data_IF_590150185378
#
_entry.id   IF_590150185378
#
_cell.length_a   1.000
_cell.length_b   1.000
_cell.length_c   1.000
_cell.angle_alpha   90.00
_cell.angle_beta   90.00
_cell.angle_gamma   90.00
#
_symmetry.space_group_name_H-M   'P 1'
#
loop_
_entity.id
_entity.type
_entity.pdbx_description
1 polymer ?
#
# COMPACT_ATOMS: atom_id res chain seq x y z
N UNK A 1 29.04 -88.15 8.45
CA UNK A 1 30.43 -88.60 9.10
C UNK A 1 29.11 -88.26 10.38
N UNK A 2 29.37 -90.21 11.15
CA UNK A 2 29.98 -91.04 11.57
C UNK A 2 29.67 -90.71 13.23
N UNK A 3 29.47 -91.36 13.93
CA UNK A 3 29.17 -92.92 14.44
C UNK A 3 28.88 -93.07 15.80
N UNK A 4 28.22 -93.71 16.50
CA UNK A 4 28.27 -94.85 16.23
C UNK A 4 28.34 -95.07 17.83
N UNK A 5 27.18 -96.31 17.73
CA UNK A 5 27.29 -97.57 18.87
C UNK A 5 27.21 -97.76 20.04
N UNK A 6 26.22 -97.83 20.88
CA UNK A 6 26.05 -99.36 21.06
C UNK A 6 26.77 -99.48 22.47
N UNK A 7 25.83 -100.29 23.23
CA UNK A 7 25.46 -101.80 23.46
C UNK A 7 25.24 -102.48 24.77
N UNK A 8 24.04 -103.12 24.83
CA UNK A 8 24.43 -104.77 25.58
C UNK A 8 23.67 -104.32 27.05
N UNK A 9 23.69 -104.73 27.84
CA UNK A 9 22.52 -106.31 28.25
C UNK A 9 23.09 -106.38 29.73
N UNK A 10 22.42 -106.90 30.31
CA UNK A 10 21.70 -108.42 31.11
C UNK A 10 21.06 -107.73 32.41
N UNK A 11 20.10 -108.53 32.75
CA UNK A 11 19.18 -109.53 33.22
C UNK A 11 19.21 -110.13 35.12
N UNK A 12 18.60 -110.51 35.26
CA UNK A 12 17.95 -111.38 35.55
C UNK A 12 16.96 -111.74 36.85
N UNK A 13 15.80 -112.20 36.52
CA UNK A 13 15.04 -112.23 37.45
C UNK A 13 15.00 -112.73 38.88
N UNK A 14 14.12 -112.14 39.72
CA UNK A 14 13.73 -113.32 41.12
C UNK A 14 12.31 -113.07 41.34
N UNK A 15 11.16 -113.39 40.72
CA UNK A 15 10.57 -114.03 42.24
C UNK A 15 10.22 -112.90 43.25
N UNK A 16 8.88 -112.56 43.76
CA UNK A 16 7.64 -113.04 44.24
C UNK A 16 7.06 -112.24 45.27
N UNK A 17 5.95 -112.33 45.27
CA UNK A 17 5.10 -112.93 46.18
C UNK A 17 4.65 -110.61 47.13
N UNK A 18 3.07 -110.88 46.94
CA UNK A 18 1.96 -110.22 47.50
C UNK A 18 2.35 -109.18 48.43
N UNK A 19 1.08 -108.07 47.75
CA UNK A 19 0.32 -107.44 48.85
C UNK A 19 -0.66 -106.73 48.08
N UNK A 20 -2.03 -107.20 48.35
CA UNK A 20 -3.10 -106.72 47.86
C UNK A 20 -3.88 -105.79 49.00
N UNK A 21 -2.92 -104.88 49.51
CA UNK A 21 -3.69 -103.80 50.00
C UNK A 21 -3.09 -102.22 49.84
N UNK A 22 -2.01 -102.23 48.79
CA UNK A 22 -1.83 -100.47 48.59
C UNK A 22 -2.41 -99.65 47.35
N UNK A 23 -3.51 -100.65 46.94
CA UNK A 23 -4.66 -99.93 45.59
C UNK A 23 -5.51 -99.17 46.26
N UNK A 24 -5.69 -99.20 47.28
CA UNK A 24 -7.28 -98.56 47.62
C UNK A 24 -6.46 -96.86 48.22
N UNK A 25 -5.44 -96.59 48.82
CA UNK A 25 -5.30 -95.59 49.33
C UNK A 25 -4.53 -94.68 48.00
N UNK A 26 -3.96 -95.10 46.77
CA UNK A 26 -3.58 -94.39 45.63
C UNK A 26 -5.00 -93.94 44.71
N UNK A 27 -6.07 -94.79 44.93
CA UNK A 27 -7.25 -94.36 44.06
C UNK A 27 -8.24 -93.69 44.59
N UNK A 28 -8.16 -93.58 46.35
CA UNK A 28 -8.58 -92.24 47.10
C UNK A 28 -8.03 -90.90 46.86
N UNK A 29 -6.74 -91.00 46.74
CA UNK A 29 -5.75 -89.45 46.83
C UNK A 29 -6.02 -89.10 45.20
N UNK A 30 -5.94 -90.45 44.35
CA UNK A 30 -6.37 -89.73 43.02
C UNK A 30 -7.66 -89.38 42.81
N UNK A 31 -8.81 -89.71 43.33
CA UNK A 31 -10.25 -89.23 43.53
C UNK A 31 -10.19 -87.88 44.39
N UNK A 32 -9.43 -87.73 45.50
CA UNK A 32 -9.99 -86.47 45.82
C UNK A 32 -8.90 -85.39 45.21
N UNK A 33 -7.82 -85.88 44.29
CA UNK A 33 -6.94 -85.23 43.49
C UNK A 33 -7.82 -84.26 42.11
N UNK A 34 -8.45 -85.12 42.03
CA UNK A 34 -9.28 -85.04 40.54
C UNK A 34 -10.88 -84.01 41.03
N UNK A 35 -11.22 -84.54 42.10
CA UNK A 35 -12.47 -83.63 42.77
C UNK A 35 -11.17 -82.36 43.08
N UNK A 36 -10.16 -82.45 43.76
CA UNK A 36 -10.02 -80.78 44.05
C UNK A 36 -9.47 -80.04 42.92
N UNK A 37 -9.19 -80.60 41.55
CA UNK A 37 -9.23 -79.94 40.82
C UNK A 37 -10.24 -79.63 39.47
N UNK A 38 -11.06 -80.51 39.84
CA UNK A 38 -12.39 -80.57 39.58
C UNK A 38 -13.07 -79.03 40.15
N UNK A 39 -13.29 -79.30 41.43
CA UNK A 39 -14.00 -77.87 42.14
C UNK A 39 -12.85 -76.51 41.80
N UNK A 40 -11.36 -76.66 41.88
CA UNK A 40 -10.85 -75.48 40.99
C UNK A 40 -11.05 -75.00 40.07
N UNK A 41 -11.27 -75.92 38.93
CA UNK A 41 -11.14 -75.63 37.33
C UNK A 41 -13.02 -74.48 37.76
N UNK A 42 -13.91 -75.59 38.52
CA UNK A 42 -15.52 -74.58 38.58
C UNK A 42 -15.22 -73.72 39.03
N UNK A 43 -14.80 -73.55 40.07
CA UNK A 43 -14.11 -72.42 41.30
C UNK A 43 -13.61 -70.96 39.82
N UNK A 44 -12.78 -71.74 39.17
CA UNK A 44 -11.60 -70.40 38.52
C UNK A 44 -12.97 -70.39 37.49
N UNK A 45 -13.31 -71.33 36.52
CA UNK A 45 -13.76 -71.49 35.13
C UNK A 45 -15.62 -70.80 35.87
N UNK A 46 -16.03 -70.51 36.93
CA UNK A 46 -17.28 -69.72 37.39
C UNK A 46 -16.52 -68.31 37.60
N UNK A 47 -15.49 -68.34 38.38
CA UNK A 47 -14.63 -66.58 38.26
C UNK A 47 -14.33 -65.63 37.27
N UNK A 48 -13.90 -67.32 35.93
CA UNK A 48 -13.61 -65.89 34.80
C UNK A 48 -14.75 -66.16 34.44
N UNK A 49 -16.32 -66.79 34.00
CA UNK A 49 -17.02 -66.60 33.33
C UNK A 49 -17.89 -65.24 34.44
N UNK A 50 -17.58 -65.00 35.50
CA UNK A 50 -18.01 -63.92 35.77
C UNK A 50 -17.66 -62.71 36.05
N UNK A 51 -15.87 -62.95 36.28
CA UNK A 51 -15.54 -61.88 35.46
C UNK A 51 -15.61 -61.55 33.98
N UNK A 52 -15.79 -62.45 33.43
CA UNK A 52 -16.39 -62.19 32.05
C UNK A 52 -17.78 -61.47 31.53
N UNK A 53 -18.34 -61.37 32.47
CA UNK A 53 -19.63 -61.34 32.19
C UNK A 53 -19.71 -60.04 32.74
N UNK A 54 -19.05 -59.28 33.78
CA UNK A 54 -18.50 -58.02 34.61
C UNK A 54 -17.74 -57.00 33.78
N UNK A 55 -16.65 -57.50 33.26
CA UNK A 55 -15.81 -56.68 32.28
C UNK A 55 -16.94 -56.89 30.44
N UNK A 56 -17.45 -57.56 30.37
CA UNK A 56 -18.09 -57.70 28.81
C UNK A 56 -18.79 -56.63 28.35
N UNK A 57 -18.56 -55.53 27.12
CA UNK A 57 -18.95 -54.15 27.19
C UNK A 57 -19.02 -52.65 28.07
N UNK A 58 -17.74 -53.23 29.39
CA UNK A 58 -17.92 -52.00 30.31
C UNK A 58 -16.37 -51.36 29.94
N UNK A 59 -16.10 -49.95 30.39
CA UNK A 59 -15.08 -50.04 29.92
C UNK A 59 -14.16 -49.98 31.30
N UNK A 60 -12.75 -49.86 31.33
CA UNK A 60 -11.96 -49.99 32.18
C UNK A 60 -12.25 -49.71 33.70
N UNK A 61 -12.20 -49.91 34.68
CA UNK A 61 -12.13 -49.47 36.08
C UNK A 61 -11.86 -48.27 36.66
N UNK A 62 -10.61 -48.00 36.11
CA UNK A 62 -10.17 -46.64 36.51
C UNK A 62 -10.07 -45.72 35.05
N UNK A 63 -11.16 -46.21 33.87
CA UNK A 63 -11.08 -45.11 32.96
C UNK A 63 -11.49 -43.44 33.80
N UNK A 64 -10.83 -42.69 32.89
CA UNK A 64 -10.96 -41.12 32.89
C UNK A 64 -11.11 -40.51 31.40
N UNK A 65 -12.13 -39.59 31.47
CA UNK A 65 -11.93 -38.45 30.20
C UNK A 65 -11.18 -37.40 30.57
N UNK A 66 -10.43 -36.44 30.13
CA UNK A 66 -10.27 -35.09 30.91
C UNK A 66 -11.24 -35.24 32.59
N UNK A 67 -10.95 -35.96 33.04
CA UNK A 67 -11.17 -36.18 34.63
C UNK A 67 -12.38 -35.96 35.09
N UNK A 68 -13.01 -36.58 34.09
CA UNK A 68 -14.53 -37.66 34.02
C UNK A 68 -14.45 -38.89 34.41
N UNK A 69 -14.98 -39.46 35.76
CA UNK A 69 -14.91 -41.43 35.88
C UNK A 69 -15.68 -41.75 34.85
N UNK A 70 -15.64 -42.64 34.22
CA UNK A 70 -15.99 -43.18 33.16
C UNK A 70 -16.08 -44.73 33.49
N UNK A 71 -15.39 -45.45 34.48
CA UNK A 71 -15.24 -46.67 34.43
C UNK A 71 -16.11 -47.61 35.63
N UNK A 72 -16.61 -48.60 34.71
CA UNK A 72 -17.67 -49.90 35.20
C UNK A 72 -18.72 -49.33 34.21
N UNK A 73 -18.82 -48.56 33.56
CA UNK A 73 -20.01 -47.91 32.95
C UNK A 73 -19.73 -48.92 31.52
N UNK A 74 -21.11 -49.20 31.14
CA UNK A 74 -21.52 -49.48 29.39
C UNK A 74 -20.75 -48.41 28.37
N UNK A 75 -21.07 -48.73 27.75
CA UNK A 75 -20.22 -47.76 26.72
C UNK A 75 -21.85 -46.54 26.15
N UNK A 76 -22.94 -46.73 26.16
CA UNK A 76 -23.83 -45.84 25.78
C UNK A 76 -23.99 -44.54 27.58
N UNK A 77 -24.05 -45.58 28.20
CA UNK A 77 -24.27 -44.67 29.75
C UNK A 77 -22.80 -43.97 30.26
N UNK A 78 -21.14 -44.54 29.70
CA UNK A 78 -20.41 -43.78 29.50
C UNK A 78 -20.42 -42.76 28.99
N UNK A 79 -20.75 -42.92 27.64
CA UNK A 79 -20.91 -41.61 26.34
C UNK A 79 -21.99 -40.65 26.78
N UNK A 80 -22.62 -41.01 26.83
CA UNK A 80 -24.41 -39.64 27.82
C UNK A 80 -23.41 -39.13 29.27
N UNK A 81 -22.67 -39.63 29.98
CA UNK A 81 -22.15 -39.03 30.70
C UNK A 81 -20.89 -38.14 30.03
N UNK A 82 -19.93 -38.13 29.60
CA UNK A 82 -19.18 -37.92 28.94
C UNK A 82 -19.91 -36.18 28.08
N UNK A 83 -20.87 -36.40 27.32
CA UNK A 83 -21.95 -35.78 27.23
C UNK A 83 -22.13 -34.89 27.51
N UNK A 84 -22.63 -35.30 29.18
CA UNK A 84 -23.70 -34.11 29.86
C UNK A 84 -22.30 -32.91 30.78
N UNK A 85 -21.15 -33.84 31.26
CA UNK A 85 -20.06 -32.85 31.81
C UNK A 85 -18.99 -32.14 30.65
N UNK A 86 -19.13 -32.63 29.76
CA UNK A 86 -18.19 -32.13 28.69
C UNK A 86 -18.47 -31.12 27.80
N UNK A 87 -19.70 -31.96 27.15
CA UNK A 87 -20.15 -31.08 25.99
C UNK A 87 -20.54 -29.46 26.44
N UNK A 88 -21.58 -29.09 27.43
CA UNK A 88 -21.40 -27.60 27.65
C UNK A 88 -19.83 -26.72 27.70
N UNK A 89 -19.22 -27.75 28.13
CA UNK A 89 -17.45 -26.81 27.80
C UNK A 89 -17.38 -26.79 26.58
N UNK A 90 -17.19 -27.86 25.81
CA UNK A 90 -16.86 -27.95 24.67
C UNK A 90 -17.40 -27.17 23.74
N UNK A 91 -18.76 -27.09 23.87
CA UNK A 91 -20.05 -26.01 22.98
C UNK A 91 -19.85 -24.78 23.32
N UNK A 92 -19.30 -24.32 24.35
CA UNK A 92 -19.51 -22.74 25.12
C UNK A 92 -18.66 -22.17 24.11
N UNK A 93 -19.01 -20.83 23.91
CA UNK A 93 -18.20 -19.97 22.72
C UNK A 93 -17.22 -19.29 23.65
N UNK A 94 -16.28 -18.79 22.56
CA UNK A 94 -14.78 -19.02 22.95
C UNK A 94 -15.14 -17.20 22.59
N UNK A 95 -14.82 -16.30 23.46
CA UNK A 95 -14.43 -14.63 23.30
C UNK A 95 -13.03 -14.31 22.60
N UNK A 96 -12.60 -14.07 21.57
CA UNK A 96 -11.37 -13.43 21.45
C UNK A 96 -11.59 -11.89 21.59
N UNK A 97 -10.43 -11.43 22.17
CA UNK A 97 -10.95 -10.17 22.51
C UNK A 97 -9.30 -9.36 22.50
N UNK A 98 -9.46 -8.10 22.16
CA UNK A 98 -8.33 -7.21 21.99
C UNK A 98 -8.84 -5.54 22.68
N UNK A 99 -8.39 -4.80 23.33
CA UNK A 99 -8.08 -3.34 24.00
C UNK A 99 -9.92 -3.17 23.69
N UNK A 100 -10.75 -3.96 24.57
CA UNK A 100 -11.79 -3.19 24.71
C UNK A 100 -12.89 -4.18 23.10
N UNK A 101 -12.57 -4.62 22.04
CA UNK A 101 -13.14 -4.93 21.04
C UNK A 101 -13.16 -6.83 21.21
N UNK A 102 -14.23 -7.54 21.48
CA UNK A 102 -14.74 -8.66 21.78
C UNK A 102 -15.44 -9.14 20.76
N UNK A 103 -15.29 -10.58 20.31
CA UNK A 103 -15.75 -11.52 19.07
C UNK A 103 -15.88 -12.56 19.72
N UNK A 104 -16.96 -13.65 19.47
CA UNK A 104 -17.79 -14.43 20.13
C UNK A 104 -17.51 -15.15 18.92
N UNK A 105 -16.93 -16.84 19.00
CA UNK A 105 -17.04 -17.73 18.32
C UNK A 105 -17.61 -18.93 18.88
N UNK A 106 -17.87 -19.28 18.12
CA UNK A 106 -19.00 -20.68 18.30
C UNK A 106 -18.69 -21.71 17.80
N UNK A 107 -17.70 -22.64 18.84
CA UNK A 107 -17.07 -23.92 17.96
C UNK A 107 -17.26 -25.06 17.16
N UNK A 108 -19.01 -25.06 17.71
CA UNK A 108 -19.44 -26.13 16.40
C UNK A 108 -19.31 -25.63 14.59
N UNK A 109 -19.68 -23.95 14.97
CA UNK A 109 -19.97 -23.22 13.48
C UNK A 109 -18.53 -23.38 13.01
N UNK A 110 -17.16 -23.13 14.33
CA UNK A 110 -15.84 -22.70 13.44
C UNK A 110 -15.55 -24.23 13.55
N UNK A 111 -16.15 -25.25 13.22
CA UNK A 111 -15.80 -26.48 12.57
C UNK A 111 -14.72 -27.59 14.12
N UNK A 112 -14.83 -27.40 15.12
CA UNK A 112 -14.54 -27.99 16.11
C UNK A 112 -15.38 -28.32 16.66
N UNK A 113 -15.15 -29.73 16.67
CA UNK A 113 -16.02 -31.29 17.46
C UNK A 113 -15.42 -31.79 18.05
N UNK A 114 -16.12 -32.64 18.89
CA UNK A 114 -15.66 -33.78 19.77
C UNK A 114 -16.27 -34.77 18.64
N UNK A 115 -15.27 -35.67 18.59
CA UNK A 115 -15.40 -36.92 17.95
C UNK A 115 -15.85 -37.80 19.54
N UNK A 116 -16.94 -38.16 19.74
CA UNK A 116 -17.22 -39.33 20.85
C UNK A 116 -17.36 -40.23 20.92
N UNK A 117 -17.42 -41.19 19.25
CA UNK A 117 -17.58 -42.25 19.10
C UNK A 117 -15.66 -42.63 19.11
N UNK A 118 -14.93 -41.84 18.71
CA UNK A 118 -13.33 -41.97 18.39
C UNK A 118 -12.84 -42.16 19.78
N UNK A 119 -13.50 -41.25 20.86
CA UNK A 119 -13.29 -41.36 22.42
C UNK A 119 -13.73 -42.62 22.82
N UNK A 120 -14.79 -43.10 22.81
CA UNK A 120 -15.35 -44.55 23.38
C UNK A 120 -14.56 -45.42 22.79
N UNK A 121 -13.93 -45.53 21.75
CA UNK A 121 -13.44 -46.56 21.33
C UNK A 121 -11.66 -46.50 22.03
N UNK A 122 -11.02 -45.34 21.94
CA UNK A 122 -10.17 -45.03 22.65
C UNK A 122 -9.70 -45.29 24.14
N UNK A 123 -11.35 -45.21 24.56
CA UNK A 123 -11.84 -45.50 26.35
C UNK A 123 -12.13 -47.22 26.19
N UNK A 124 -12.56 -47.84 25.78
CA UNK A 124 -11.83 -49.08 25.51
C UNK A 124 -12.93 -50.32 26.25
N UNK A 125 -13.76 -50.14 25.92
CA UNK A 125 -15.00 -51.07 26.16
C UNK A 125 -15.11 -52.48 25.16
N UNK A 126 -14.43 -53.63 25.25
CA UNK A 126 -14.24 -54.59 24.69
C UNK A 126 -14.99 -55.66 24.96
N UNK A 127 -15.34 -56.26 24.26
CA UNK A 127 -16.22 -57.74 24.22
C UNK A 127 -14.99 -58.90 24.31
N UNK A 128 -14.14 -59.07 24.84
CA UNK A 128 -12.84 -59.98 24.70
C UNK A 128 -13.22 -61.21 25.50
N UNK A 129 -12.89 -62.62 25.23
CA UNK A 129 -12.58 -63.28 26.16
C UNK A 129 -10.93 -63.52 26.46
N UNK A 130 -10.31 -63.18 26.29
CA UNK A 130 -8.93 -62.92 26.62
C UNK A 130 -8.68 -62.57 27.93
N UNK A 131 -8.18 -63.40 29.17
CA UNK A 131 -7.79 -63.12 30.56
C UNK A 131 -7.16 -62.17 30.96
N UNK A 132 -6.17 -61.76 30.27
CA UNK A 132 -6.06 -60.14 30.33
C UNK A 132 -6.46 -58.84 29.94
N UNK A 133 -7.35 -58.88 29.24
CA UNK A 133 -8.52 -57.91 29.00
C UNK A 133 -9.17 -57.79 29.82
N UNK A 134 -9.72 -59.12 30.37
CA UNK A 134 -10.88 -58.97 31.67
C UNK A 134 -10.18 -58.32 32.53
N UNK A 135 -8.70 -59.11 32.81
CA UNK A 135 -8.44 -58.17 34.61
C UNK A 135 -8.00 -56.80 33.80
N UNK A 136 -8.02 -56.45 32.65
CA UNK A 136 -7.61 -55.10 32.89
C UNK A 136 -8.85 -54.32 32.52
N UNK A 137 -9.85 -54.81 32.19
CA UNK A 137 -11.26 -54.15 32.08
C UNK A 137 -11.29 -53.76 33.61
N UNK A 138 -11.32 -54.72 34.60
CA UNK A 138 -11.91 -55.04 35.70
C UNK A 138 -11.27 -54.16 37.02
N UNK A 139 -9.77 -54.06 36.55
CA UNK A 139 -8.52 -53.53 37.35
C UNK A 139 -8.00 -52.64 37.31
N UNK A 140 -8.15 -52.15 36.02
CA UNK A 140 -6.75 -51.10 35.02
C UNK A 140 -7.77 -50.50 34.40
N UNK A 141 -7.01 -49.37 33.40
CA UNK A 141 -7.72 -48.69 33.08
C UNK A 141 -6.75 -47.14 33.46
N UNK A 142 -7.09 -45.50 33.08
CA UNK A 142 -7.01 -44.46 33.30
C UNK A 142 -7.24 -43.74 32.39
N UNK A 143 -6.43 -42.16 32.58
CA UNK A 143 -6.97 -40.93 31.87
C UNK A 143 -6.87 -41.75 30.22
N UNK A 144 -8.20 -41.25 29.30
CA UNK A 144 -7.79 -41.19 28.26
C UNK A 144 -8.21 -39.80 27.66
N UNK A 145 -7.59 -39.27 26.56
CA UNK A 145 -7.58 -37.99 25.91
C UNK A 145 -8.80 -37.96 25.20
N UNK A 146 -9.70 -36.98 25.28
CA UNK A 146 -10.62 -36.47 24.45
C UNK A 146 -10.22 -36.69 23.28
N UNK A 147 -10.86 -37.18 21.96
CA UNK A 147 -10.81 -36.83 20.86
C UNK A 147 -11.72 -36.09 20.35
N UNK A 148 -11.13 -34.88 19.01
CA UNK A 148 -11.26 -34.17 18.65
C UNK A 148 -10.94 -34.09 17.50
N UNK A 149 -11.97 -33.82 16.51
CA UNK A 149 -11.76 -33.21 15.35
C UNK A 149 -11.65 -31.33 15.00
N UNK A 150 -10.61 -31.36 14.43
CA UNK A 150 -10.76 -29.48 14.18
C UNK A 150 -10.33 -29.24 12.63
N UNK A 151 -11.03 -28.58 12.27
CA UNK A 151 -11.20 -28.01 10.47
C UNK A 151 -10.70 -26.83 10.95
N UNK A 152 -9.19 -26.20 10.64
CA UNK A 152 -8.44 -25.48 10.64
C UNK A 152 -8.67 -24.27 9.61
N UNK A 153 -9.34 -24.98 8.74
CA UNK A 153 -9.94 -23.56 7.34
C UNK A 153 -11.48 -22.96 8.00
N UNK A 154 -11.75 -24.32 8.87
CA UNK A 154 -13.56 -23.29 8.82
C UNK A 154 -12.99 -22.53 10.44
N UNK A 155 -11.96 -23.18 11.03
CA UNK A 155 -11.83 -22.38 12.12
C UNK A 155 -11.06 -20.89 11.72
N UNK A 156 -10.05 -20.74 10.70
CA UNK A 156 -9.66 -19.50 9.97
C UNK A 156 -10.75 -18.58 9.56
N UNK A 157 -11.43 -19.26 8.82
CA UNK A 157 -12.82 -18.49 7.87
C UNK A 157 -13.56 -17.84 9.09
N UNK A 158 -13.65 -18.21 10.02
CA UNK A 158 -14.93 -17.90 10.67
C UNK A 158 -14.40 -16.81 11.79
N UNK A 159 -12.63 -16.80 12.07
CA UNK A 159 -12.16 -16.00 12.68
C UNK A 159 -11.96 -14.54 11.43
N UNK A 160 -11.70 -14.63 10.44
CA UNK A 160 -11.53 -13.84 9.07
C UNK A 160 -12.99 -13.08 9.07
N UNK A 161 -13.76 -13.78 9.05
CA UNK A 161 -14.79 -12.87 8.83
C UNK A 161 -15.60 -11.78 9.73
N UNK A 162 -14.41 -11.83 11.38
CA UNK A 162 -14.72 -11.00 12.09
C UNK A 162 -13.49 -9.98 12.10
N UNK A 163 -12.53 -10.24 11.40
CA UNK A 163 -11.17 -9.40 11.60
C UNK A 163 -11.55 -7.99 11.35
N UNK A 164 -12.12 -7.83 10.91
CA UNK A 164 -12.77 -6.00 10.45
C UNK A 164 -12.95 -5.51 12.06
N UNK A 165 -13.68 -6.28 12.74
CA UNK A 165 -13.84 -5.57 13.95
C UNK A 165 -12.14 -4.79 14.34
N UNK A 166 -11.55 -5.98 14.57
CA UNK A 166 -10.41 -5.66 15.09
C UNK A 166 -8.83 -4.73 14.31
N UNK A 167 -9.57 -4.52 12.85
CA UNK A 167 -8.76 -3.51 11.90
C UNK A 167 -8.50 -2.01 12.30
N UNK A 168 -7.50 -1.19 12.38
CA UNK A 168 -7.16 -0.30 12.10
C UNK A 168 -5.80 -0.04 11.01
N UNK A 169 -6.30 0.73 9.73
CA UNK A 169 -5.71 0.94 9.07
C UNK A 169 -4.55 1.98 9.68
N UNK A 170 -3.63 1.68 8.61
CA UNK A 170 -2.31 2.50 9.04
C UNK A 170 -2.44 3.63 8.13
N UNK A 171 -2.32 4.88 8.66
CA UNK A 171 -2.43 6.44 8.47
C UNK A 171 -0.48 7.00 7.93
N UNK A 172 -0.63 7.53 7.22
CA UNK A 172 0.78 8.20 6.97
C UNK A 172 0.42 9.64 7.62
N UNK A 173 2.22 10.20 8.39
CA UNK A 173 1.71 11.36 8.43
C UNK A 173 2.55 12.60 7.78
N UNK A 174 1.40 13.64 6.95
CA UNK A 174 1.66 14.57 6.52
C UNK A 174 2.27 16.02 6.68
N UNK A 175 3.30 16.32 5.73
CA UNK A 175 3.04 17.43 6.04
C UNK A 175 2.70 18.78 4.38
N UNK A 176 2.11 19.82 4.78
CA UNK A 176 1.89 21.08 4.36
C UNK A 176 2.48 22.21 4.41
N UNK A 177 2.47 23.07 3.56
CA UNK A 177 2.41 24.88 3.54
C UNK A 177 0.77 25.35 3.99
N UNK A 178 0.56 26.05 4.45
CA UNK A 178 -0.65 26.95 4.61
C UNK A 178 0.11 28.24 4.94
N UNK A 179 0.42 29.06 3.69
CA UNK A 179 1.23 30.25 3.46
C UNK A 179 2.56 29.73 3.93
N UNK A 180 2.63 30.72 4.85
CA UNK A 180 4.27 30.36 5.42
C UNK A 180 4.27 29.16 6.29
N UNK A 181 2.98 29.06 7.06
CA UNK A 181 3.25 27.89 8.34
C UNK A 181 3.14 26.65 7.55
N UNK A 182 3.90 26.03 8.73
CA UNK A 182 4.17 24.54 8.36
C UNK A 182 2.62 23.84 9.50
N UNK A 183 2.06 22.58 8.29
CA UNK A 183 1.27 22.38 9.30
C UNK A 183 1.24 20.70 9.15
N UNK A 184 1.17 19.70 10.45
CA UNK A 184 1.80 18.66 10.21
C UNK A 184 0.63 17.88 10.99
N UNK A 185 0.53 16.52 10.20
CA UNK A 185 -0.46 15.31 10.85
C UNK A 185 0.36 14.05 11.35
N UNK A 186 0.05 13.29 12.39
CA UNK A 186 0.42 12.53 13.18
C UNK A 186 0.04 11.22 12.25
N UNK A 187 1.44 10.26 12.27
CA UNK A 187 1.04 8.61 11.74
C UNK A 187 0.04 7.57 12.81
N UNK A 188 -0.88 7.12 12.01
CA UNK A 188 -1.44 6.03 13.31
C UNK A 188 -0.66 4.90 12.40
N UNK A 189 -0.68 4.25 13.72
CA UNK A 189 -0.17 2.50 13.00
C UNK A 189 -1.68 2.10 12.82
N UNK A 190 -0.95 1.00 11.86
CA UNK A 190 -2.08 0.02 11.57
C UNK A 190 -2.16 -1.03 12.74
N UNK A 191 -3.74 -1.87 12.60
CA UNK A 191 -3.91 -2.65 13.38
C UNK A 191 -4.70 -3.94 12.57
N UNK A 192 -4.21 -4.85 12.39
CA UNK A 192 -4.98 -6.22 12.04
C UNK A 192 -4.62 -7.70 12.58
N UNK A 193 -5.94 -8.21 12.46
CA UNK A 193 -5.91 -9.38 12.87
C UNK A 193 -4.89 -10.62 12.38
N UNK A 194 -3.98 -11.24 12.96
CA UNK A 194 -3.38 -12.63 12.89
C UNK A 194 -3.91 -13.99 12.53
N UNK A 195 -5.39 -13.88 11.71
CA UNK A 195 -6.28 -14.63 11.43
C UNK A 195 -5.35 -15.98 11.86
N UNK A 196 -4.72 -16.66 10.83
CA UNK A 196 -3.90 -18.23 11.70
C UNK A 196 -3.44 -17.87 13.13
N UNK A 197 -2.62 -17.06 13.75
CA UNK A 197 -2.08 -16.69 14.86
C UNK A 197 -3.67 -17.08 16.11
N UNK A 198 -4.31 -16.63 15.73
CA UNK A 198 -5.64 -15.94 16.27
C UNK A 198 -6.43 -17.85 16.41
N UNK A 199 -6.13 -18.57 15.07
CA UNK A 199 -7.32 -19.49 14.77
C UNK A 199 -6.31 -20.62 16.46
N UNK A 200 -5.23 -20.76 16.13
CA UNK A 200 -4.41 -21.92 16.69
C UNK A 200 -4.57 -21.47 18.35
N UNK A 201 -4.67 -19.89 18.67
CA UNK A 201 -4.51 -20.08 20.22
C UNK A 201 -6.46 -19.99 20.73
N UNK A 202 -7.08 -20.01 19.76
CA UNK A 202 -9.03 -20.45 19.98
C UNK A 202 -8.59 -21.69 19.97
N UNK A 203 -8.11 -22.79 18.79
CA UNK A 203 -7.89 -23.80 18.82
C UNK A 203 -7.13 -24.80 20.11
N UNK A 204 -6.55 -24.05 20.51
CA UNK A 204 -5.69 -24.52 21.90
C UNK A 204 -6.64 -24.01 23.39
N UNK A 205 -7.43 -22.87 23.00
CA UNK A 205 -8.51 -22.45 24.24
C UNK A 205 -9.67 -23.57 24.60
N UNK A 206 -9.94 -23.66 23.20
CA UNK A 206 -10.91 -24.70 23.03
C UNK A 206 -11.00 -25.98 23.76
N UNK A 207 -9.12 -26.84 23.72
CA UNK A 207 -9.16 -27.95 23.83
C UNK A 207 -8.88 -28.15 25.21
N UNK A 208 -7.93 -27.14 26.00
CA UNK A 208 -8.05 -26.73 27.69
C UNK A 208 -9.56 -25.77 28.12
N UNK A 209 -10.42 -26.33 27.24
CA UNK A 209 -12.49 -25.58 27.49
C UNK A 209 -12.07 -23.93 27.99
N UNK A 210 -11.16 -23.13 27.81
CA UNK A 210 -11.18 -22.12 27.88
C UNK A 210 -12.29 -21.44 27.00
N UNK A 211 -13.25 -20.61 27.85
CA UNK A 211 -13.63 -19.71 26.96
C UNK A 211 -13.15 -18.10 26.48
N UNK A 212 -12.13 -17.67 27.06
CA UNK A 212 -11.76 -16.41 26.27
C UNK A 212 -10.13 -16.69 25.73
N UNK A 213 -10.11 -16.07 24.91
CA UNK A 213 -8.33 -15.78 24.39
C UNK A 213 -8.37 -13.98 23.90
N UNK A 214 -6.76 -13.81 24.16
CA UNK A 214 -6.35 -12.57 23.58
C UNK A 214 -6.02 -12.87 21.70
N UNK A 215 -7.32 -11.68 21.49
CA UNK A 215 -6.80 -11.57 19.93
C UNK A 215 -4.93 -11.61 19.27
N UNK A 216 -4.41 -12.42 18.77
CA UNK A 216 -3.03 -12.04 18.15
C UNK A 216 -3.35 -10.86 16.63
N UNK A 217 -2.55 -9.85 17.02
CA UNK A 217 -2.38 -8.75 15.92
C UNK A 217 -1.34 -8.11 15.71
N UNK A 218 -1.39 -8.32 14.31
CA UNK A 218 -0.16 -7.44 13.41
C UNK A 218 -0.41 -5.99 13.34
N UNK A 219 0.89 -5.08 13.35
CA UNK A 219 0.55 -3.80 13.20
C UNK A 219 1.71 -3.31 12.30
N UNK A 220 1.15 -2.92 10.88
CA UNK A 220 1.43 -2.45 9.68
C UNK A 220 2.05 -0.95 10.28
N UNK A 221 2.93 -0.69 9.62
CA UNK A 221 3.71 0.31 10.02
C UNK A 221 3.06 1.14 9.03
N UNK A 222 2.96 2.39 9.08
CA UNK A 222 2.47 4.10 8.15
C UNK A 222 3.93 4.34 6.90
N UNK A 223 3.51 4.30 5.64
CA UNK A 223 4.72 4.67 5.37
C UNK A 223 5.66 5.20 5.32
N UNK A 224 4.91 6.37 5.70
CA UNK A 224 5.58 8.16 6.37
C UNK A 224 5.22 8.05 7.56
N UNK A 225 6.28 8.04 8.35
CA UNK A 225 6.40 8.32 9.85
C UNK A 225 6.29 9.60 10.20
N UNK A 226 6.11 9.71 11.63
CA UNK A 226 6.65 11.24 12.10
C UNK A 226 7.63 11.50 12.10
N UNK A 227 8.61 10.48 11.85
CA UNK A 227 10.25 11.01 12.14
C UNK A 227 10.81 11.77 10.53
N UNK A 228 10.24 10.91 9.65
CA UNK A 228 10.22 11.15 8.23
C UNK A 228 9.69 12.84 7.94
N UNK A 229 8.52 13.12 8.63
CA UNK A 229 7.49 14.65 8.76
C UNK A 229 8.57 15.61 9.35
N UNK A 230 9.38 15.24 10.43
CA UNK A 230 9.71 16.20 11.53
C UNK A 230 11.51 16.73 10.79
N UNK A 231 11.62 14.73 10.67
CA UNK A 231 13.38 15.65 9.22
C UNK A 231 13.07 16.42 8.21
N UNK A 232 12.08 16.63 7.30
CA UNK A 232 11.78 17.36 6.38
C UNK A 232 11.47 18.96 7.05
N UNK A 233 10.60 18.90 7.79
CA UNK A 233 10.29 19.93 8.75
C UNK A 233 11.41 20.76 9.11
N UNK A 234 12.33 20.02 9.81
CA UNK A 234 13.76 20.39 11.05
C UNK A 234 14.47 20.80 9.76
N UNK A 235 14.81 19.87 8.59
CA UNK A 235 16.07 20.28 7.87
C UNK A 235 15.90 21.05 6.54
N UNK A 236 14.71 21.33 5.70
CA UNK A 236 14.22 21.81 4.72
C UNK A 236 13.14 23.08 5.04
N UNK A 237 12.18 22.59 5.84
CA UNK A 237 10.67 23.67 5.10
C UNK A 237 11.09 24.86 6.84
N UNK A 238 11.93 24.17 7.74
CA UNK A 238 11.76 25.55 8.93
C UNK A 238 12.68 26.37 8.22
N UNK A 239 13.72 26.14 7.83
CA UNK A 239 14.98 27.37 7.30
C UNK A 239 14.21 27.95 5.83
N UNK A 240 13.51 27.24 5.43
CA UNK A 240 13.13 27.95 4.53
C UNK A 240 11.82 29.05 4.62
N UNK A 241 11.21 29.23 5.54
CA UNK A 241 10.25 30.17 5.48
C UNK A 241 10.51 30.67 7.20
N UNK A 242 12.08 30.60 7.68
CA UNK A 242 12.34 31.11 9.01
C UNK A 242 11.91 32.29 8.94
N UNK A 243 12.06 33.15 7.75
CA UNK A 243 11.88 34.43 7.46
C UNK A 243 12.24 34.79 6.05
N UNK A 244 12.59 36.47 6.31
CA UNK A 244 12.45 36.87 4.67
C UNK A 244 13.91 36.91 4.52
N UNK A 245 14.44 36.39 2.99
CA UNK A 245 15.74 36.89 2.60
C UNK A 245 15.72 37.76 2.37
N UNK A 246 17.05 38.89 2.85
CA UNK A 246 16.71 40.38 2.50
C UNK A 246 17.62 40.32 1.43
N UNK A 247 17.54 40.83 0.44
CA UNK A 247 18.37 41.28 -0.85
C UNK A 247 19.26 42.33 -1.23
N UNK A 248 20.08 42.66 -1.34
CA UNK A 248 21.00 43.84 -1.36
C UNK A 248 21.12 43.91 -2.62
N UNK A 249 21.15 45.20 -3.49
CA UNK A 249 21.47 45.48 -4.72
C UNK A 249 22.31 47.13 -5.08
N UNK A 250 22.89 46.81 -5.78
CA UNK A 250 23.50 48.48 -6.47
C UNK A 250 22.02 49.38 -6.45
N UNK A 251 20.97 49.06 -6.48
CA UNK A 251 19.64 50.09 -6.78
C UNK A 251 18.96 50.11 -6.33
N UNK A 252 19.25 49.29 -4.97
CA UNK A 252 18.22 49.01 -3.30
C UNK A 252 17.92 47.98 -2.98
N UNK A 253 17.60 47.81 -1.91
CA UNK A 253 17.16 46.45 -1.58
C UNK A 253 15.69 46.28 -0.84
N UNK A 254 15.76 44.73 -1.26
CA UNK A 254 14.23 44.45 -1.30
C UNK A 254 14.53 43.04 -0.09
N UNK A 255 12.86 41.85 0.11
CA UNK A 255 12.99 40.94 0.77
C UNK A 255 12.10 40.23 -0.39
N UNK A 256 12.60 38.79 -0.35
CA UNK A 256 11.67 37.60 -0.56
C UNK A 256 11.44 37.50 0.62
N UNK A 257 9.86 37.48 0.72
CA UNK A 257 9.10 36.92 1.89
C UNK A 257 8.95 35.40 2.23
N UNK A 258 8.67 34.70 3.01
CA UNK A 258 8.42 33.42 3.61
C UNK A 258 7.12 32.68 2.11
N UNK A 259 6.01 33.78 2.31
CA UNK A 259 4.63 33.21 1.48
C UNK A 259 5.26 33.22 0.29
N UNK A 260 6.33 33.99 -0.48
CA UNK A 260 6.78 34.03 -1.64
C UNK A 260 7.31 32.65 -1.90
N UNK A 261 7.86 32.45 -1.12
CA UNK A 261 8.99 31.13 -0.98
C UNK A 261 7.93 29.80 -0.78
N UNK A 262 6.81 29.93 0.02
CA UNK A 262 6.39 28.94 0.09
C UNK A 262 5.38 28.36 -1.12
N UNK A 263 4.86 29.53 -1.80
CA UNK A 263 4.05 29.68 -2.61
C UNK A 263 4.88 28.69 -4.20
N UNK A 264 6.10 28.50 -4.26
CA UNK A 264 7.12 28.13 -5.23
C UNK A 264 7.60 26.70 -4.51
N UNK A 265 7.57 26.29 -3.26
CA UNK A 265 7.81 25.09 -2.67
C UNK A 265 6.94 23.82 -2.96
N UNK A 266 6.93 22.80 -3.41
CA UNK A 266 7.31 21.50 -3.57
C UNK A 266 7.58 20.48 -2.62
N UNK A 267 6.28 19.77 -2.12
CA UNK A 267 6.57 18.75 -1.01
C UNK A 267 6.29 17.40 -1.38
N UNK A 268 7.10 16.62 -1.75
CA UNK A 268 7.04 15.19 -2.62
C UNK A 268 7.62 13.78 -1.72
N UNK A 269 6.88 13.00 -1.76
CA UNK A 269 7.31 11.84 -1.21
C UNK A 269 7.60 10.71 -1.89
N UNK A 270 8.61 10.00 -1.85
CA UNK A 270 8.86 9.27 -2.72
C UNK A 270 9.92 8.13 -1.89
N UNK A 271 9.57 6.51 -1.87
CA UNK A 271 10.09 6.12 -1.37
C UNK A 271 10.05 5.71 -0.14
N UNK A 272 9.49 5.80 0.64
CA UNK A 272 9.26 6.53 2.40
C UNK A 272 9.58 7.74 2.98
N UNK A 273 10.43 8.39 1.76
CA UNK A 273 10.98 9.64 2.17
C UNK A 273 10.12 10.79 1.52
N UNK A 274 10.47 12.28 2.49
CA UNK A 274 9.46 13.09 2.54
C UNK A 274 11.13 14.27 1.86
N UNK A 275 10.55 14.98 0.86
CA UNK A 275 12.01 16.29 0.80
C UNK A 275 10.72 17.47 0.43
N UNK A 276 11.36 18.79 0.62
CA UNK A 276 10.81 19.79 -0.02
C UNK A 276 12.08 20.42 -0.58
N UNK A 277 11.21 21.35 -1.61
CA UNK A 277 12.69 21.84 -2.61
C UNK A 277 11.41 23.22 -2.99
N UNK A 278 11.92 24.35 -3.40
CA UNK A 278 11.37 25.75 -3.73
C UNK A 278 11.96 25.75 -5.14
N UNK A 279 11.27 25.89 -6.05
CA UNK A 279 11.57 26.61 -7.44
C UNK A 279 12.09 28.07 -7.69
N UNK A 280 13.14 27.86 -7.42
CA UNK A 280 13.98 29.15 -7.41
C UNK A 280 13.72 29.63 -8.85
N UNK A 281 13.31 29.21 -9.81
CA UNK A 281 13.56 29.71 -11.27
C UNK A 281 11.62 30.69 -10.77
N UNK A 282 10.90 30.35 -10.53
CA UNK A 282 9.44 30.46 -10.29
C UNK A 282 9.63 31.51 -9.54
N UNK A 283 10.33 31.69 -8.36
CA UNK A 283 10.83 32.56 -7.28
C UNK A 283 11.11 33.87 -8.22
N UNK A 284 12.23 33.45 -8.66
CA UNK A 284 12.54 34.73 -9.70
C UNK A 284 11.68 35.55 -10.18
N UNK A 285 10.54 35.03 -10.92
CA UNK A 285 9.60 35.20 -12.33
C UNK A 285 9.01 36.58 -11.00
N UNK A 286 8.24 35.74 -10.35
CA UNK A 286 7.34 36.32 -8.99
C UNK A 286 7.95 37.46 -8.51
N UNK A 287 8.99 37.61 -7.94
CA UNK A 287 9.46 38.87 -7.59
C UNK A 287 9.80 39.86 -7.96
N UNK A 288 10.66 39.29 -9.46
CA UNK A 288 10.54 40.55 -10.73
C UNK A 288 9.47 41.21 -11.36
N UNK A 289 8.68 40.48 -10.99
CA UNK A 289 7.39 40.89 -11.72
C UNK A 289 6.75 41.87 -10.77
N UNK A 290 7.23 41.88 -9.68
CA UNK A 290 6.48 42.86 -8.48
C UNK A 290 7.55 43.77 -8.10
N UNK A 291 8.93 43.73 -8.20
CA UNK A 291 10.10 44.28 -7.90
C UNK A 291 9.82 46.05 -9.30
N UNK A 292 9.95 46.69 -8.09
CA UNK A 292 10.45 48.69 -8.91
C UNK A 292 11.35 48.89 -8.31
N UNK A 293 12.93 48.38 -8.93
CA UNK A 293 14.00 49.29 -8.43
C UNK A 293 14.47 50.14 -9.79
N UNK A 294 13.81 50.70 -10.42
CA UNK A 294 14.47 51.16 -11.60
C UNK A 294 15.22 50.12 -13.11
N UNK A 295 14.77 48.97 -12.52
CA UNK A 295 15.43 48.31 -13.91
C UNK A 295 15.11 48.48 -15.19
N UNK A 296 15.87 48.67 -15.87
CA UNK A 296 15.65 48.61 -17.58
C UNK A 296 15.85 47.40 -18.25
N UNK A 297 14.27 47.10 -19.12
CA UNK A 297 14.99 45.91 -20.04
C UNK A 297 15.64 45.73 -20.82
N UNK A 298 16.26 45.08 -21.71
CA UNK A 298 16.91 45.45 -23.14
C UNK A 298 15.61 45.05 -23.91
N UNK A 299 15.96 46.38 -25.18
CA UNK A 299 15.67 45.87 -26.33
C UNK A 299 16.26 45.56 -27.78
N UNK A 300 15.76 44.38 -28.55
CA UNK A 300 16.19 43.84 -29.74
C UNK A 300 16.34 45.11 -30.70
N UNK A 301 17.42 45.25 -31.68
CA UNK A 301 17.39 45.78 -32.80
C UNK A 301 16.22 45.49 -33.71
N UNK A 302 15.40 46.33 -34.06
CA UNK A 302 14.36 46.06 -35.10
C UNK A 302 14.86 46.81 -36.14
N UNK A 303 13.86 46.65 -37.26
CA UNK A 303 13.66 47.29 -38.60
C UNK A 303 12.53 48.14 -39.08
N UNK A 304 12.36 48.89 -39.72
CA UNK A 304 11.68 49.75 -39.49
C UNK A 304 11.96 50.69 -41.40
N UNK A 305 10.57 50.66 -41.83
CA UNK A 305 10.67 51.58 -43.45
C UNK A 305 11.02 53.10 -43.04
N UNK A 306 11.89 54.04 -43.43
CA UNK A 306 11.96 55.05 -43.22
C UNK A 306 12.25 55.38 -44.83
N UNK A 307 10.80 56.09 -45.73
CA UNK A 307 11.14 56.45 -46.69
C UNK A 307 11.17 55.79 -47.58
N UNK A 308 10.60 54.42 -47.40
CA UNK A 308 10.36 53.56 -48.07
C UNK A 308 11.57 52.50 -48.20
N UNK A 309 12.50 52.68 -47.26
CA UNK A 309 13.63 52.18 -47.18
C UNK A 309 14.36 51.13 -46.07
N UNK A 310 14.59 49.98 -45.95
CA UNK A 310 14.85 49.29 -44.28
C UNK A 310 16.15 50.42 -43.91
N UNK A 311 15.33 50.28 -42.27
CA UNK A 311 16.55 51.17 -41.89
C UNK A 311 16.51 50.36 -40.44
N UNK A 312 17.48 50.40 -39.84
CA UNK A 312 18.19 49.76 -38.38
C UNK A 312 17.53 50.69 -37.22
N UNK A 313 16.34 49.74 -36.50
CA UNK A 313 16.34 50.80 -35.10
C UNK A 313 17.24 49.86 -34.40
N UNK A 314 17.96 50.47 -33.52
CA UNK A 314 18.79 50.45 -32.98
C UNK A 314 18.69 49.49 -31.22
N UNK A 315 19.04 48.59 -31.41
CA UNK A 315 19.14 47.67 -29.50
C UNK A 315 19.44 48.87 -28.57
N UNK A 316 18.56 48.41 -27.28
CA UNK A 316 19.48 49.30 -25.92
C UNK A 316 19.21 47.99 -25.18
N UNK A 317 20.59 48.42 -24.28
CA UNK A 317 21.22 47.31 -23.19
C UNK A 317 20.54 47.64 -22.39
N UNK A 318 19.81 46.89 -21.44
CA UNK A 318 18.97 47.21 -20.39
C UNK A 318 20.23 46.90 -19.09
N UNK A 319 19.24 47.13 -17.60
CA UNK A 319 20.08 46.46 -16.58
C UNK A 319 19.37 46.04 -15.87
N UNK A 320 19.76 45.00 -14.96
CA UNK A 320 18.91 43.95 -13.96
C UNK A 320 19.15 42.94 -13.14
N UNK A 321 18.64 41.84 -12.28
CA UNK A 321 19.34 41.09 -11.93
C UNK A 321 19.59 39.57 -13.13
N UNK A 322 20.04 39.33 -13.05
CA UNK A 322 19.84 37.95 -13.87
C UNK A 322 19.61 36.37 -12.91
N UNK A 323 18.89 35.90 -13.54
CA UNK A 323 18.17 35.08 -13.01
C UNK A 323 19.21 33.74 -12.13
N UNK A 324 20.31 33.77 -13.12
CA UNK A 324 21.28 32.78 -12.90
C UNK A 324 21.89 33.33 -11.38
N UNK A 325 22.48 34.25 -11.21
CA UNK A 325 22.58 34.89 -9.95
C UNK A 325 21.44 35.23 -8.79
N UNK A 326 20.66 35.04 -9.01
CA UNK A 326 19.02 35.30 -7.92
C UNK A 326 19.42 34.00 -7.37
N UNK A 327 19.23 33.28 -8.76
CA UNK A 327 18.67 31.58 -8.22
C UNK A 327 19.44 30.70 -7.43
N UNK A 328 20.71 31.04 -7.95
CA UNK A 328 22.49 30.70 -6.91
C UNK A 328 21.91 31.50 -5.44
N UNK A 329 22.03 32.51 -5.81
CA UNK A 329 22.27 33.24 -4.43
C UNK A 329 21.31 33.31 -3.22
N UNK A 330 20.26 33.26 -3.50
CA UNK A 330 18.93 33.33 -3.15
C UNK A 330 18.54 31.87 -2.77
N UNK A 331 18.44 31.04 -3.74
CA UNK A 331 18.32 29.55 -3.23
C UNK A 331 19.36 28.85 -2.15
N UNK A 332 20.68 29.64 -1.92
CA UNK A 332 21.61 29.06 -0.90
C UNK A 332 21.31 29.87 0.39
N UNK A 333 20.74 30.64 0.18
CA UNK A 333 19.94 31.43 1.83
C UNK A 333 18.29 30.69 1.95
N UNK A 334 18.58 29.81 1.66
CA UNK A 334 16.68 28.98 1.71
C UNK A 334 17.14 28.13 3.05
N UNK A 335 18.17 27.79 2.60
CA UNK A 335 18.52 26.75 4.09
C UNK A 335 19.41 27.29 5.17
N UNK A 336 19.22 28.80 5.22
CA UNK A 336 19.94 29.23 6.15
C UNK A 336 18.78 30.02 6.31
N UNK A 337 19.07 30.60 8.44
CA UNK A 337 18.40 31.01 9.12
C UNK A 337 19.41 32.38 10.13
N UNK A 338 18.14 33.63 9.85
CA UNK A 338 18.81 34.51 10.70
C UNK A 338 19.48 35.43 10.02
N UNK A 339 20.42 36.04 10.59
CA UNK A 339 21.52 37.16 9.54
C UNK A 339 21.84 36.10 7.79
N UNK A 340 22.20 35.08 7.92
CA UNK A 340 22.34 34.39 7.09
C UNK A 340 21.63 34.00 6.11
N UNK A 341 20.68 35.04 5.98
CA UNK A 341 19.70 35.41 5.09
C UNK A 341 19.68 36.80 4.09
N UNK A 342 20.31 37.48 5.00
CA UNK A 342 20.99 38.95 4.46
C UNK A 342 21.81 38.53 3.31
N UNK A 343 21.71 38.63 1.26
CA UNK A 343 22.34 38.47 0.89
C UNK A 343 22.57 39.54 -0.15
N UNK A 344 23.29 39.90 -1.01
CA UNK A 344 23.75 40.43 -1.94
C UNK A 344 23.60 39.64 -3.28
N UNK A 345 22.91 40.66 -4.64
CA UNK A 345 22.72 40.01 -5.78
C UNK A 345 23.21 40.66 -6.51
N UNK A 346 23.81 40.73 -7.42
CA UNK A 346 24.58 42.35 -8.60
C UNK A 346 23.85 42.19 -9.21
N UNK A 347 23.47 43.70 -9.67
CA UNK A 347 22.93 44.32 -10.94
C UNK A 347 23.85 44.03 -11.83
N UNK A 348 23.43 43.33 -13.53
CA UNK A 348 24.31 43.55 -14.66
C UNK A 348 23.61 44.34 -15.58
N UNK A 349 24.43 44.32 -16.56
CA UNK A 349 24.07 44.85 -17.79
C UNK A 349 23.04 43.38 -18.49
N UNK A 350 22.30 43.63 -19.02
CA UNK A 350 21.27 42.69 -19.53
C UNK A 350 21.51 43.02 -21.22
N UNK A 351 22.36 42.31 -22.47
CA UNK A 351 22.11 42.05 -23.49
C UNK A 351 20.96 41.93 -24.43
N UNK A 352 20.55 42.46 -25.59
CA UNK A 352 19.77 42.23 -26.33
C UNK A 352 19.53 40.92 -26.74
N UNK A 353 18.97 40.11 -27.56
CA UNK A 353 19.12 39.02 -27.98
C UNK A 353 19.43 39.15 -28.98
N UNK A 354 18.83 40.44 -29.93
CA UNK A 354 19.51 40.69 -31.18
C UNK A 354 19.90 42.09 -31.15
N UNK A 355 21.22 42.41 -31.48
CA UNK A 355 22.24 43.85 -31.12
C UNK A 355 21.99 44.25 -32.37
N UNK A 356 22.54 45.63 -32.27
CA UNK A 356 22.37 46.52 -33.54
C UNK A 356 23.75 45.66 -34.34
N UNK A 357 24.77 45.63 -34.21
CA UNK A 357 25.55 45.16 -34.56
C UNK A 357 24.81 43.85 -35.73
N UNK A 358 24.44 42.86 -34.89
CA UNK A 358 23.88 41.67 -35.58
C UNK A 358 22.60 42.02 -36.66
N UNK A 359 22.23 43.34 -36.62
CA UNK A 359 20.75 43.80 -37.46
C UNK A 359 21.79 44.40 -39.04
N UNK A 360 22.66 44.89 -38.17
CA UNK A 360 23.63 45.72 -39.33
C UNK A 360 24.22 44.61 -40.37
N UNK A 361 24.34 43.51 -39.93
CA UNK A 361 25.58 42.41 -39.93
C UNK A 361 24.23 41.44 -41.08
N UNK A 362 23.17 41.88 -40.73
CA UNK A 362 22.04 41.01 -41.53
C UNK A 362 21.48 41.11 -42.61
N UNK A 363 22.14 42.62 -43.13
CA UNK A 363 22.12 43.11 -44.38
C UNK A 363 20.84 43.56 -45.18
N UNK A 364 19.69 44.06 -44.47
CA UNK A 364 18.58 44.15 -44.81
C UNK A 364 18.25 45.37 -45.56
N UNK A 365 18.17 45.12 -47.08
CA UNK A 365 18.24 46.71 -47.87
C UNK A 365 17.34 47.24 -48.65
N UNK A 366 16.56 46.23 -48.64
CA UNK A 366 15.50 46.51 -49.83
C UNK A 366 13.72 45.59 -49.57
N UNK A 367 13.13 46.30 -49.60
CA UNK A 367 11.45 45.28 -49.46
C UNK A 367 11.58 44.60 -51.49
N UNK A 368 11.04 43.30 -50.65
CA UNK A 368 11.27 42.01 -51.47
C UNK A 368 9.85 41.27 -51.62
N UNK A 369 8.77 42.13 -51.00
CA UNK A 369 7.51 42.22 -51.08
C UNK A 369 6.54 42.93 -50.47
N UNK A 370 5.20 43.11 -50.57
CA UNK A 370 4.50 44.02 -50.24
C UNK A 370 3.11 43.73 -50.93
N UNK A 371 2.58 43.83 -49.76
CA UNK A 371 0.79 43.21 -50.32
C UNK A 371 0.00 44.12 -49.36
N UNK A 372 -1.14 44.73 -49.59
CA UNK A 372 -2.28 45.66 -49.41
C UNK A 372 -3.27 44.78 -49.65
N UNK A 373 -4.09 44.98 -48.48
CA UNK A 373 -5.69 44.75 -48.16
C UNK A 373 -6.63 45.61 -47.38
N UNK A 374 -7.81 45.82 -48.42
CA UNK A 374 -8.97 46.84 -47.48
C UNK A 374 -9.45 46.26 -47.20
N UNK A 375 -10.40 47.05 -46.28
CA UNK A 375 -11.77 46.46 -45.67
C UNK A 375 -12.66 47.66 -45.38
N UNK A 376 -13.86 47.13 -44.99
CA UNK A 376 -15.03 48.38 -45.07
C UNK A 376 -14.84 49.01 -43.54
N UNK A 377 -15.04 50.06 -43.39
CA UNK A 377 -14.46 50.76 -41.78
C UNK A 377 -15.32 50.16 -40.80
N UNK A 378 -15.15 49.72 -39.74
CA UNK A 378 -15.55 49.13 -38.64
C UNK A 378 -14.53 49.49 -36.73
N UNK A 379 -15.39 49.92 -36.13
CA UNK A 379 -14.76 50.28 -34.84
C UNK A 379 -13.53 49.04 -34.23
N UNK A 380 -14.29 47.83 -34.70
CA UNK A 380 -13.52 46.38 -34.11
C UNK A 380 -12.46 46.39 -34.96
N UNK A 381 -12.47 46.57 -35.92
CA UNK A 381 -11.67 46.20 -37.17
C UNK A 381 -10.34 46.32 -36.71
N UNK A 382 -10.47 48.32 -36.77
CA UNK A 382 -9.46 49.34 -36.38
C UNK A 382 -8.56 48.88 -35.22
N UNK A 383 -9.53 48.22 -33.94
CA UNK A 383 -8.76 48.48 -32.84
C UNK A 383 -7.82 46.88 -33.21
N UNK A 384 -8.86 45.87 -33.77
CA UNK A 384 -8.09 44.30 -33.96
C UNK A 384 -6.72 44.06 -34.76
N UNK A 385 -7.20 44.45 -36.32
CA UNK A 385 -6.30 44.84 -36.73
C UNK A 385 -4.95 45.66 -36.55
N UNK A 386 -5.56 46.99 -36.08
CA UNK A 386 -4.35 47.92 -35.01
C UNK A 386 -3.63 47.24 -34.52
N UNK A 387 -3.95 46.35 -33.54
CA UNK A 387 -3.06 45.60 -32.30
C UNK A 387 -2.34 44.45 -33.34
N UNK A 388 -2.93 43.55 -34.19
CA UNK A 388 -2.35 42.68 -35.20
C UNK A 388 -1.06 43.41 -35.63
N UNK A 389 -1.04 44.44 -36.24
CA UNK A 389 -0.19 45.37 -36.73
C UNK A 389 0.83 45.60 -36.34
N UNK A 390 0.70 45.93 -35.30
CA UNK A 390 1.83 46.72 -33.88
C UNK A 390 2.31 45.30 -33.73
N UNK A 391 1.93 44.21 -33.68
CA UNK A 391 2.71 43.09 -33.17
C UNK A 391 3.22 42.48 -34.20
N UNK A 392 2.99 42.24 -35.13
CA UNK A 392 3.69 42.16 -36.37
C UNK A 392 4.71 42.97 -36.83
N UNK A 393 4.77 43.99 -36.80
CA UNK A 393 5.50 44.86 -37.03
C UNK A 393 7.04 44.89 -36.35
N UNK A 394 8.14 45.23 -37.21
CA UNK A 394 9.47 45.20 -36.89
C UNK A 394 9.79 43.40 -36.82
N UNK A 395 9.13 42.74 -36.69
CA UNK A 395 9.44 41.24 -36.36
C UNK A 395 10.13 40.51 -37.64
N UNK A 396 11.63 39.91 -36.88
CA UNK A 396 12.49 39.62 -37.34
C UNK A 396 12.50 38.29 -37.65
N UNK A 397 12.63 37.39 -39.18
CA UNK A 397 13.28 36.44 -38.97
C UNK A 397 14.29 36.06 -39.92
N UNK A 398 14.96 35.29 -38.80
CA UNK A 398 16.46 35.10 -39.27
C UNK A 398 16.75 34.14 -40.35
N UNK A 399 17.60 34.10 -41.43
CA UNK A 399 17.92 33.08 -42.36
C UNK A 399 17.55 31.22 -41.94
N UNK A 400 16.68 30.84 -42.82
CA UNK A 400 16.69 29.32 -42.30
C UNK A 400 15.68 29.22 -41.69
N UNK A 401 14.77 30.23 -40.74
CA UNK A 401 13.97 30.52 -39.54
C UNK A 401 12.82 30.51 -39.91
N UNK A 402 11.33 30.09 -39.30
CA UNK A 402 10.39 30.42 -39.99
C UNK A 402 9.90 31.61 -39.11
N UNK A 403 8.37 32.44 -39.75
CA UNK A 403 7.82 33.28 -39.32
C UNK A 403 6.42 32.38 -38.69
N UNK A 404 5.72 32.61 -37.70
CA UNK A 404 4.72 32.28 -36.94
C UNK A 404 3.70 33.47 -36.77
N UNK A 405 2.65 33.48 -37.55
CA UNK A 405 1.92 34.62 -37.57
C UNK A 405 1.44 34.15 -35.99
N UNK A 406 0.89 33.63 -35.46
CA UNK A 406 0.02 33.13 -34.29
C UNK A 406 1.18 33.11 -32.89
N UNK A 407 2.22 32.82 -33.59
CA UNK A 407 3.50 33.54 -32.48
C UNK A 407 3.84 34.69 -31.89
N UNK A 408 3.43 35.51 -33.21
CA UNK A 408 3.60 37.30 -33.00
C UNK A 408 2.55 37.46 -32.52
N UNK A 409 1.20 37.08 -32.64
CA UNK A 409 0.19 37.80 -32.12
C UNK A 409 -0.13 37.59 -31.08
N UNK A 410 0.49 36.15 -30.53
CA UNK A 410 0.08 36.07 -29.01
C UNK A 410 -1.85 35.73 -28.43
N UNK A 411 -1.66 35.91 -27.50
CA UNK A 411 -3.12 35.97 -26.77
C UNK A 411 -4.10 36.85 -27.50
N UNK A 412 -5.31 36.16 -28.32
CA UNK A 412 -6.11 37.44 -28.92
C UNK A 412 -7.01 37.13 -27.84
N UNK A 413 -7.40 38.49 -27.03
CA UNK A 413 -8.28 38.30 -25.88
C UNK A 413 -8.68 39.62 -25.38
N UNK A 414 -9.44 39.80 -24.51
CA UNK A 414 -10.07 41.36 -23.87
C UNK A 414 -8.99 41.41 -22.54
N UNK A 415 -7.76 40.87 -22.51
CA UNK A 415 -6.81 41.54 -21.73
C UNK A 415 -5.72 41.54 -21.73
N UNK A 416 -5.42 41.37 -23.40
CA UNK A 416 -4.38 41.59 -24.45
C UNK A 416 -4.98 43.02 -25.34
N UNK A 417 -6.07 43.34 -24.74
CA UNK A 417 -6.67 44.81 -25.51
C UNK A 417 -7.93 44.55 -26.99
N UNK A 418 -8.22 43.39 -27.25
CA UNK A 418 -8.66 42.67 -28.39
C UNK A 418 -10.35 43.10 -27.77
N UNK A 419 -11.16 43.25 -29.15
CA UNK A 419 -12.57 43.56 -28.84
C UNK A 419 -13.25 42.85 -29.54
N UNK A 420 -14.26 42.43 -29.30
CA UNK A 420 -15.46 41.72 -29.57
C UNK A 420 -15.70 42.18 -31.21
N UNK A 421 -15.66 41.31 -31.97
CA UNK A 421 -15.87 41.30 -33.45
C UNK A 421 -16.36 40.11 -34.52
N UNK A 422 -17.08 40.28 -35.58
CA UNK A 422 -17.50 39.74 -36.32
C UNK A 422 -16.25 38.46 -36.82
N UNK A 423 -16.83 37.26 -36.52
CA UNK A 423 -16.29 35.94 -36.85
C UNK A 423 -16.96 34.74 -37.29
N UNK A 424 -16.71 34.15 -38.30
CA UNK A 424 -17.20 32.77 -38.96
C UNK A 424 -16.87 32.06 -38.23
N UNK A 425 -18.49 31.22 -38.27
CA UNK A 425 -18.29 30.09 -37.27
C UNK A 425 -19.46 28.81 -38.03
N UNK A 426 -18.62 28.08 -38.95
CA UNK A 426 -19.70 27.49 -39.86
C UNK A 426 -20.21 28.57 -40.71
N UNK A 427 -21.59 28.20 -40.76
CA UNK A 427 -22.42 28.55 -41.81
C UNK A 427 -23.11 30.33 -41.20
N UNK A 428 -22.44 30.61 -40.19
CA UNK A 428 -23.23 31.80 -39.29
C UNK A 428 -22.03 32.41 -38.89
N UNK A 429 -22.56 33.84 -38.76
CA UNK A 429 -21.57 35.11 -38.21
C UNK A 429 -21.86 35.42 -36.54
N UNK A 430 -20.80 35.16 -35.66
CA UNK A 430 -20.95 35.55 -34.07
C UNK A 430 -19.73 36.63 -33.88
N UNK A 431 -20.36 37.02 -32.57
CA UNK A 431 -19.10 37.84 -31.93
C UNK A 431 -18.47 37.31 -31.08
N UNK A 432 -17.14 37.49 -31.42
CA UNK A 432 -16.16 36.79 -30.28
C UNK A 432 -14.91 37.79 -30.76
N UNK A 433 -14.06 37.51 -29.53
CA UNK A 433 -13.02 38.59 -29.11
C UNK A 433 -11.67 38.33 -30.56
N UNK A 434 -11.52 39.44 -30.56
CA UNK A 434 -10.39 39.22 -32.02
C UNK A 434 -10.97 38.84 -33.23
N UNK A 435 -12.26 39.04 -33.48
CA UNK A 435 -13.21 39.21 -34.85
C UNK A 435 -12.59 40.36 -35.90
N UNK A 436 -12.28 39.50 -37.11
CA UNK A 436 -11.51 40.37 -38.27
C UNK A 436 -10.04 40.13 -38.33
N UNK A 437 -9.83 39.80 -37.63
CA UNK A 437 -8.05 39.98 -37.28
C UNK A 437 -7.46 38.71 -38.77
N UNK A 438 -8.02 37.57 -38.76
CA UNK A 438 -8.00 37.04 -40.01
C UNK A 438 -7.27 37.91 -41.63
N UNK A 439 -8.08 38.76 -41.61
CA UNK A 439 -7.16 39.43 -42.54
C UNK A 439 -5.87 40.24 -42.75
N UNK A 440 -5.20 39.78 -41.25
CA UNK A 440 -4.14 40.48 -41.34
C UNK A 440 -2.98 39.05 -41.54
N UNK A 441 -3.82 37.88 -41.62
CA UNK A 441 -3.05 36.69 -42.02
C UNK A 441 -3.14 36.92 -43.67
N UNK A 442 -4.10 36.99 -44.04
CA UNK A 442 -4.33 37.39 -45.96
C UNK A 442 -3.20 38.16 -46.19
N UNK A 443 -3.03 39.38 -45.44
CA UNK A 443 -2.09 40.10 -45.89
C UNK A 443 -0.63 39.67 -45.82
N UNK A 444 -0.27 39.51 -44.48
CA UNK A 444 1.28 38.88 -44.47
C UNK A 444 1.42 37.87 -45.55
N UNK A 445 0.40 36.84 -45.79
CA UNK A 445 0.82 35.76 -46.53
C UNK A 445 1.15 36.11 -48.21
N UNK A 446 0.40 36.55 -48.32
CA UNK A 446 0.34 37.56 -49.96
C UNK A 446 1.74 38.24 -50.13
N UNK A 447 2.36 38.82 -49.21
CA UNK A 447 3.88 39.85 -49.13
C UNK A 447 4.82 38.66 -48.82
N UNK A 448 4.26 37.61 -48.16
CA UNK A 448 5.09 36.56 -48.06
C UNK A 448 5.59 36.13 -49.36
N UNK A 449 4.40 35.44 -49.94
CA UNK A 449 4.43 34.53 -51.35
C UNK A 449 5.14 35.48 -52.30
N UNK A 450 4.87 36.82 -51.97
CA UNK A 450 5.87 37.69 -53.15
C UNK A 450 7.09 38.20 -53.28
N UNK A 451 7.61 38.23 -51.13
CA UNK A 451 8.90 37.66 -51.11
C UNK A 451 9.45 36.60 -51.72
N UNK A 452 8.91 35.67 -52.09
CA UNK A 452 9.57 34.21 -52.56
C UNK A 452 9.61 33.37 -51.07
N UNK A 453 9.08 33.49 -49.84
CA UNK A 453 8.96 32.39 -48.80
C UNK A 453 8.32 31.34 -49.21
N UNK A 454 8.86 30.13 -48.24
CA UNK A 454 8.08 29.04 -48.30
C UNK A 454 7.04 28.74 -47.59
N UNK A 455 6.31 28.21 -47.64
CA UNK A 455 4.69 28.00 -47.12
C UNK A 455 5.24 26.91 -46.54
N UNK A 456 5.10 27.21 -45.15
CA UNK A 456 5.34 25.62 -43.99
C UNK A 456 4.15 25.09 -43.89
N UNK A 457 2.99 25.92 -43.03
CA UNK A 457 1.58 25.90 -42.91
C UNK A 457 0.70 26.72 -43.14
N UNK A 458 -0.52 26.80 -43.63
CA UNK A 458 -1.73 27.70 -43.48
C UNK A 458 -2.76 27.38 -43.99
N UNK A 459 -3.78 28.22 -42.92
CA UNK A 459 -5.27 27.41 -43.35
C UNK A 459 -5.81 28.20 -43.97
N UNK A 460 -7.06 28.09 -44.93
CA UNK A 460 -7.60 29.16 -45.79
C UNK A 460 -8.90 29.48 -45.05
N UNK A 461 -9.38 30.30 -45.07
CA UNK A 461 -10.95 30.64 -44.52
C UNK A 461 -12.18 29.64 -45.31
N UNK A 462 -12.68 29.27 -44.42
CA UNK A 462 -14.41 28.56 -45.35
C UNK A 462 -15.18 29.36 -46.42
N UNK A 463 -14.95 30.80 -46.40
CA UNK A 463 -15.47 31.86 -46.72
C UNK A 463 -14.37 32.89 -47.76
N UNK A 464 -14.92 32.92 -48.88
CA UNK A 464 -14.40 33.87 -49.72
C UNK A 464 -15.02 35.24 -49.87
N UNK A 465 -14.35 36.33 -49.61
CA UNK A 465 -14.84 37.94 -49.79
C UNK A 465 -14.27 38.03 -51.16
N UNK A 466 -15.34 38.16 -52.25
CA UNK A 466 -15.34 39.00 -53.17
C UNK A 466 -14.97 40.46 -53.46
#
# INVERSE_FOLDING_TARGET
MQDGTSTFQTGRFSTGRNSVAQTSAKHRRAIIGVSIAAALIVLLGGTYLTGHAMANGTMPAKTTVEGVPIGRMDHATAEATLKDELGPKMTAPITVADHGTKVTIDPAKAGLVVDWDATMDHAGAKNSWNPATIWNTLLGGGPVPLQTKVDTTAVEKTIDKNAGAFAIDAKDATVHLDGAKIVTSKAVQGRELDVPATAKSVETAWHQMKTSVPATVKRPAPNITDKAVDKVVTKQLKPMVSGPVRVKTSRGDFSVTPEQIAKVTTITTKDKAITASADTSKLYKDVMAHLNLGFTQPHDASFTLAGGKPTVVPSSVGEGIVEKDFTAIVGSALTRTGSQRDVSVPVKKLDPAFSTDQANAAGVKTVIGEFTTTFPHADYRNTNLGLAAKHINESYVAPGKTFSLDKELGARNSSTGYVDGWVIEGPSLVKEVAGGVSQSATTVFNAAFFAGMTDVEHHPHTLYFL
#
